data_IF_162279978259
#
_entry.id   IF_162279978259
#
_cell.length_a   1.000
_cell.length_b   1.000
_cell.length_c   1.000
_cell.angle_alpha   90.00
_cell.angle_beta   90.00
_cell.angle_gamma   90.00
#
_symmetry.space_group_name_H-M   'P 1'
#
loop_
_entity.id
_entity.type
_entity.pdbx_description
1 polymer ?
#
# COMPACT_ATOMS: atom_id res chain seq x y z
N UNK A 1 13.87 -21.63 1.83
CA UNK A 1 14.49 -20.38 2.36
C UNK A 1 13.99 -20.35 3.86
N UNK A 2 14.71 -19.44 4.94
CA UNK A 2 14.21 -18.84 5.91
C UNK A 2 13.29 -18.35 5.49
N UNK A 3 11.61 -18.34 6.74
CA UNK A 3 10.69 -17.88 7.01
C UNK A 3 11.06 -16.31 7.00
N UNK A 4 10.31 -15.24 6.98
CA UNK A 4 10.35 -13.94 7.27
C UNK A 4 9.98 -14.03 8.80
N UNK A 5 10.39 -14.04 9.84
CA UNK A 5 9.66 -13.90 11.05
C UNK A 5 8.89 -12.50 11.36
N UNK A 6 8.07 -12.51 12.41
CA UNK A 6 7.19 -11.11 12.54
C UNK A 6 8.55 -10.08 12.88
N UNK A 7 7.62 -8.81 12.21
CA UNK A 7 8.95 -7.57 12.63
C UNK A 7 7.76 -6.06 12.40
N UNK A 8 8.25 -5.25 13.21
CA UNK A 8 7.73 -4.27 13.04
C UNK A 8 8.70 -2.96 11.97
N UNK A 9 8.17 -2.81 11.00
CA UNK A 9 9.31 -1.35 10.49
C UNK A 9 9.95 -0.80 10.77
N UNK A 10 11.19 -0.30 10.41
CA UNK A 10 11.69 0.97 11.51
C UNK A 10 10.78 2.20 10.94
N UNK A 11 10.70 2.91 12.02
CA UNK A 11 9.73 4.44 12.29
C UNK A 11 7.96 3.96 11.53
N UNK A 12 7.81 2.72 11.52
CA UNK A 12 6.45 2.29 11.75
C UNK A 12 5.91 1.96 13.55
N UNK A 13 4.61 1.92 13.33
CA UNK A 13 3.97 1.28 14.19
C UNK A 13 2.56 0.02 13.53
N UNK A 14 1.95 -0.37 14.72
CA UNK A 14 1.34 -1.40 14.72
C UNK A 14 -0.22 -0.21 14.20
N UNK A 15 -0.84 -0.47 13.54
CA UNK A 15 -2.58 -0.30 13.78
C UNK A 15 -3.22 -1.16 14.09
N UNK A 16 -3.98 -1.25 16.00
CA UNK A 16 -4.19 -2.15 16.32
C UNK A 16 -5.52 -2.54 15.65
N UNK A 17 -6.59 -1.35 15.61
CA UNK A 17 -7.55 -1.14 15.12
C UNK A 17 -7.82 -1.79 13.48
N UNK A 18 -8.52 -2.62 13.39
CA UNK A 18 -8.87 -2.80 11.72
C UNK A 18 -9.51 -1.76 11.15
N UNK A 19 -9.01 -1.61 9.66
CA UNK A 19 -10.17 -0.77 8.82
C UNK A 19 -11.35 -1.19 8.63
N UNK A 20 -12.71 -0.01 8.90
CA UNK A 20 -13.73 -0.36 8.33
C UNK A 20 -14.56 -2.03 7.60
N UNK A 21 -15.12 -2.25 7.48
CA UNK A 21 -15.18 -3.41 6.68
C UNK A 21 -16.06 -2.41 5.16
N UNK A 22 -16.64 -1.24 5.13
CA UNK A 22 -16.56 -0.45 4.49
C UNK A 22 -15.34 -0.10 3.40
N UNK A 23 -15.01 0.55 3.93
CA UNK A 23 -13.07 0.89 3.68
C UNK A 23 -12.31 -0.58 2.55
N UNK A 24 -13.11 -1.87 3.33
CA UNK A 24 -12.10 -2.96 2.69
C UNK A 24 -13.06 -3.89 1.47
N UNK A 25 -14.16 -2.73 1.22
CA UNK A 25 -15.15 -3.70 0.38
C UNK A 25 -14.77 -3.15 -1.09
N UNK A 26 -14.97 -4.15 -1.90
CA UNK A 26 -14.88 -3.99 -3.35
C UNK A 26 -16.06 -2.69 -3.82
N UNK A 27 -15.48 -1.86 -4.43
CA UNK A 27 -16.48 -0.94 -5.05
C UNK A 27 -15.69 -0.95 -6.34
N UNK A 28 -17.15 -0.13 -7.74
CA UNK A 28 -16.82 0.07 -8.91
C UNK A 28 -16.64 1.92 -9.12
N UNK A 29 -17.21 2.38 -7.94
CA UNK A 29 -17.43 3.64 -7.98
C UNK A 29 -15.99 4.37 -8.19
N UNK A 30 -16.15 5.88 -8.72
CA UNK A 30 -15.07 6.52 -9.04
C UNK A 30 -14.73 6.50 -7.81
N UNK A 31 -15.10 7.25 -6.68
CA UNK A 31 -14.89 7.23 -4.95
C UNK A 31 -15.42 6.18 -4.43
N UNK A 32 -14.79 6.02 -3.33
CA UNK A 32 -15.25 4.63 -2.34
C UNK A 32 -14.47 5.07 -0.79
N UNK A 33 -15.17 4.37 -0.19
CA UNK A 33 -14.22 4.44 1.10
C UNK A 33 -12.88 3.63 1.00
N UNK A 34 -12.61 2.57 0.65
CA UNK A 34 -11.51 2.00 0.11
C UNK A 34 -10.19 3.16 -0.75
N UNK A 35 -10.57 4.13 -0.98
CA UNK A 35 -9.41 5.16 -1.46
C UNK A 35 -8.83 5.73 -0.36
N UNK A 36 -9.08 6.00 1.20
CA UNK A 36 -8.39 6.25 2.01
C UNK A 36 -7.18 5.60 2.54
N UNK A 37 -7.13 4.34 1.85
CA UNK A 37 -6.25 2.91 2.07
C UNK A 37 -5.03 2.63 0.96
N UNK A 38 -5.39 3.88 -0.04
CA UNK A 38 -4.46 3.80 -1.07
C UNK A 38 -3.13 4.43 -0.93
N UNK A 39 -2.06 4.26 -0.83
CA UNK A 39 -0.55 5.03 -0.23
C UNK A 39 -0.45 4.04 0.86
N UNK A 40 -1.01 3.54 1.68
CA UNK A 40 -0.77 2.98 2.96
C UNK A 40 0.28 1.58 2.85
N UNK A 41 1.04 1.49 4.17
CA UNK A 41 1.89 0.29 3.86
C UNK A 41 0.98 -0.32 4.93
N UNK A 42 1.36 -2.01 4.73
CA UNK A 42 1.03 -3.23 5.19
C UNK A 42 1.90 -3.97 5.91
N UNK A 43 1.63 -5.43 6.61
CA UNK A 43 2.58 -5.87 6.27
C UNK A 43 1.39 -7.20 6.05
N UNK A 44 2.00 -8.25 5.48
CA UNK A 44 0.89 -9.39 4.92
C UNK A 44 2.06 -11.04 5.25
N UNK A 45 1.17 -11.69 5.94
CA UNK A 45 1.48 -12.84 6.14
C UNK A 45 1.13 -14.06 5.12
N UNK A 46 2.42 -14.38 4.07
CA UNK A 46 2.38 -14.99 3.35
C UNK A 46 2.95 -16.46 3.22
N UNK A 47 1.79 -17.54 2.72
CA UNK A 47 2.27 -18.92 3.20
C UNK A 47 3.62 -19.31 2.46
N UNK A 48 4.46 -19.72 3.51
CA UNK A 48 6.06 -20.35 3.02
C UNK A 48 7.32 -19.18 2.66
N UNK A 49 6.12 -18.02 2.58
CA UNK A 49 7.09 -16.65 3.01
C UNK A 49 7.79 -16.34 3.92
N UNK A 50 6.40 -16.10 4.78
CA UNK A 50 6.39 -15.37 6.20
C UNK A 50 5.71 -14.19 5.75
N UNK A 51 6.00 -12.52 6.72
CA UNK A 51 6.02 -11.35 6.73
C UNK A 51 6.18 -10.57 5.86
N UNK A 52 5.79 -9.79 4.44
CA UNK A 52 6.25 -8.87 3.93
C UNK A 52 5.54 -7.55 4.09
N UNK A 53 6.66 -6.73 3.83
CA UNK A 53 5.69 -5.45 3.82
C UNK A 53 5.56 -4.88 2.70
N UNK A 54 4.57 -4.23 2.23
CA UNK A 54 3.39 -3.81 1.03
C UNK A 54 3.17 -2.64 0.89
N UNK A 55 2.94 -1.66 0.03
CA UNK A 55 2.40 -0.51 0.04
C UNK A 55 1.07 -1.22 -1.05
N UNK A 56 -0.46 -0.19 -0.56
CA UNK A 56 -1.78 -0.57 -1.26
C UNK A 56 -1.77 0.87 -2.51
N UNK A 57 -1.14 0.45 -3.51
CA UNK A 57 -1.07 1.09 -4.60
C UNK A 57 -2.19 1.62 -5.24
N UNK A 58 -3.56 0.52 -5.02
CA UNK A 58 -4.72 1.12 -6.28
C UNK A 58 -5.44 -0.14 -5.63
N UNK A 59 -6.93 0.81 -5.50
CA UNK A 59 -7.94 -0.02 -5.37
C UNK A 59 -8.67 -0.65 -6.28
N UNK A 60 -8.93 -2.00 -6.67
CA UNK A 60 -9.72 -2.57 -7.52
C UNK A 60 -11.18 -2.03 -7.89
N UNK A 61 -11.01 -1.42 -8.93
CA UNK A 61 -12.66 -0.99 -9.76
C UNK A 61 -13.02 -2.22 -10.83
N UNK A 62 -12.27 -3.64 -10.64
CA UNK A 62 -12.74 -4.79 -12.30
C UNK A 62 -13.24 -5.69 -11.25
N UNK A 63 -14.65 -6.16 -11.22
CA UNK A 63 -15.11 -6.93 -10.51
C UNK A 63 -14.47 -8.69 -11.53
N UNK A 64 -13.70 -8.38 -12.51
CA UNK A 64 -12.91 -9.21 -13.21
C UNK A 64 -12.37 -9.91 -12.25
N UNK A 65 -11.26 -9.64 -11.29
CA UNK A 65 -10.48 -10.24 -10.59
C UNK A 65 -10.98 -10.22 -9.45
N UNK A 66 -10.15 -12.04 -9.32
CA UNK A 66 -10.93 -12.73 -8.44
C UNK A 66 -10.09 -13.41 -7.63
N UNK A 67 -10.08 -13.58 -6.42
CA UNK A 67 -9.06 -14.52 -6.05
C UNK A 67 -9.82 -15.58 -4.78
N UNK A 68 -9.93 -16.85 -5.09
CA UNK A 68 -10.76 -17.95 -4.46
C UNK A 68 -12.30 -17.65 -4.16
N UNK A 69 -12.92 -17.45 -5.56
CA UNK A 69 -14.49 -17.11 -5.26
C UNK A 69 -14.51 -15.05 -4.83
N UNK A 70 -13.91 -15.00 -3.96
CA UNK A 70 -14.26 -13.54 -3.72
C UNK A 70 -13.12 -12.04 -4.81
N UNK A 71 -14.16 -10.99 -4.88
CA UNK A 71 -13.36 -10.30 -5.40
C UNK A 71 -12.43 -8.83 -4.61
N UNK A 72 -11.26 -9.13 -5.65
CA UNK A 72 -9.77 -7.92 -5.18
C UNK A 72 -10.83 -7.03 -4.70
N UNK A 73 -10.06 -6.77 -3.69
CA UNK A 73 -10.54 -5.29 -3.00
C UNK A 73 -9.22 -4.03 -3.17
N UNK A 74 -7.68 -4.75 -3.14
CA UNK A 74 -6.49 -4.05 -3.34
C UNK A 74 -5.38 -4.60 -4.08
N UNK A 75 -4.75 -4.01 -5.10
CA UNK A 75 -3.73 -3.98 -5.34
C UNK A 75 -2.41 -3.80 -4.27
N UNK A 76 -1.91 -4.67 -4.01
CA UNK A 76 -0.72 -4.11 -3.19
C UNK A 76 1.08 -4.47 -3.40
N UNK A 77 1.82 -3.62 -3.96
CA UNK A 77 2.99 -3.74 -3.80
C UNK A 77 3.97 -4.46 -2.70
N UNK A 78 5.09 -5.16 -3.26
CA UNK A 78 5.98 -5.51 -2.45
C UNK A 78 7.53 -5.11 -2.71
N UNK A 79 8.06 -4.70 -1.90
CA UNK A 79 9.31 -3.93 -2.62
C UNK A 79 10.30 -5.32 -2.58
N UNK A 80 9.96 -6.55 -1.89
CA UNK A 80 10.66 -7.35 -1.52
C UNK A 80 11.07 -8.43 -3.11
N UNK A 81 9.78 -8.19 -4.03
CA UNK A 81 10.11 -9.16 -5.08
C UNK A 81 9.65 -8.25 -6.61
N UNK A 82 9.42 -6.56 -5.93
CA UNK A 82 9.54 -5.85 -7.32
C UNK A 82 7.88 -5.64 -8.04
N UNK A 83 7.02 -6.66 -7.24
CA UNK A 83 5.63 -6.81 -8.13
C UNK A 83 4.29 -6.65 -7.56
N UNK A 84 3.50 -6.67 -8.24
CA UNK A 84 2.20 -6.35 -7.27
C UNK A 84 1.45 -7.09 -7.37
N UNK A 85 0.71 -7.63 -6.02
CA UNK A 85 0.05 -8.63 -5.20
C UNK A 85 -1.49 -8.39 -5.62
N UNK A 86 -2.39 -9.26 -5.83
CA UNK A 86 -4.19 -9.04 -5.62
C UNK A 86 -3.83 -9.40 -4.63
N UNK A 87 -5.33 -8.41 -3.74
CA UNK A 87 -5.39 -9.21 -2.49
C UNK A 87 -7.17 -9.19 -1.87
N UNK A 88 -7.22 -9.60 -1.27
CA UNK A 88 -8.92 -9.78 -0.66
C UNK A 88 -8.43 -10.00 0.72
N UNK A 89 -8.30 -7.76 1.30
CA UNK A 89 -8.26 -7.86 2.52
C UNK A 89 -9.33 -7.96 3.62
N UNK A 90 -9.56 -8.56 4.53
CA UNK A 90 -10.80 -8.82 5.04
C UNK A 90 -10.43 -8.47 6.43
N UNK A 91 -11.34 -8.18 7.63
CA UNK A 91 -11.55 -8.06 8.83
C UNK A 91 -10.91 -8.95 9.84
N UNK A 92 -11.44 -10.46 9.03
CA UNK A 92 -11.31 -11.43 9.56
C UNK A 92 -10.16 -11.98 9.73
N UNK A 93 -9.43 -11.59 8.99
CA UNK A 93 -7.84 -11.67 8.63
C UNK A 93 -6.92 -10.85 8.83
N UNK A 94 -7.33 -10.08 9.99
CA UNK A 94 -6.97 -8.17 10.67
C UNK A 94 -6.04 -8.99 11.94
N UNK A 95 -4.90 -9.49 11.78
CA UNK A 95 -4.12 -10.06 12.70
C UNK A 95 -2.79 -10.17 12.90
N UNK A 96 -1.79 -10.04 13.93
CA UNK A 96 -0.67 -9.60 13.65
C UNK A 96 0.54 -10.46 15.11
N UNK A 97 1.40 -10.97 14.81
CA UNK A 97 2.45 -10.94 15.73
C UNK A 97 2.96 -12.51 15.53
N UNK A 98 3.57 -12.92 16.17
CA UNK A 98 4.51 -14.52 15.57
C UNK A 98 4.10 -15.90 15.19
N UNK A 99 2.41 -15.73 15.84
CA UNK A 99 1.39 -16.63 16.20
C UNK A 99 0.46 -16.44 15.19
N UNK A 100 0.36 -14.96 14.37
CA UNK A 100 -0.72 -15.21 13.46
C UNK A 100 -0.61 -16.24 12.21
N UNK A 101 -1.91 -16.63 11.69
CA UNK A 101 -1.64 -17.90 10.48
C UNK A 101 -1.66 -16.96 9.56
N UNK A 102 -1.11 -17.78 8.72
CA UNK A 102 -0.96 -17.46 7.08
C UNK A 102 -2.33 -16.48 6.67
N UNK A 103 -2.05 -15.70 5.32
CA UNK A 103 -2.74 -14.93 5.06
C UNK A 103 -3.64 -13.88 6.39
N UNK A 104 -2.68 -13.74 7.64
CA UNK A 104 -2.89 -13.14 8.36
C UNK A 104 -2.50 -11.33 7.35
N UNK A 105 -2.83 -10.20 8.07
CA UNK A 105 -2.57 -8.78 7.79
C UNK A 105 -2.65 -7.89 8.48
N UNK A 106 -1.56 -6.49 8.35
CA UNK A 106 -2.37 -5.81 9.84
C UNK A 106 -1.43 -4.32 8.83
N UNK A 107 -2.26 -3.28 9.41
CA UNK A 107 -1.92 -1.85 8.65
C UNK A 107 -0.51 -1.70 9.44
N UNK A 108 0.29 -0.73 8.73
CA UNK A 108 0.92 0.05 9.31
C UNK A 108 0.66 2.10 9.66
N UNK A 109 1.01 2.52 10.78
CA UNK A 109 0.99 3.83 10.74
C UNK A 109 2.52 4.35 11.07
N UNK A 110 2.66 5.55 10.29
CA UNK A 110 3.75 5.93 10.24
C UNK A 110 4.01 6.46 11.89
N UNK A 111 4.89 6.55 12.34
CA UNK A 111 5.25 7.05 13.61
C UNK A 111 5.62 8.68 13.32
N UNK A 112 4.87 10.03 13.96
CA UNK A 112 4.97 11.02 13.50
C UNK A 112 6.63 11.77 14.19
N UNK A 113 7.27 12.45 13.43
CA UNK A 113 8.31 12.70 13.05
C UNK A 113 9.40 11.76 12.82
N UNK A 114 9.42 10.39 11.73
CA UNK A 114 10.41 9.51 11.32
C UNK A 114 11.08 10.19 10.17
N UNK A 115 12.31 10.58 10.22
CA UNK A 115 13.28 10.72 9.24
C UNK A 115 13.45 10.82 7.95
N UNK A 116 12.89 8.90 7.74
CA UNK A 116 12.55 8.69 6.60
C UNK A 116 11.61 8.74 5.86
N UNK A 117 10.33 9.12 6.32
CA UNK A 117 8.82 9.65 5.52
C UNK A 117 9.22 11.27 5.58
N UNK A 118 9.93 11.71 6.16
CA UNK A 118 10.54 13.27 5.85
C UNK A 118 11.46 13.49 4.61
N UNK A 119 11.98 12.05 4.30
CA UNK A 119 13.26 11.94 3.16
C UNK A 119 12.34 12.10 2.19
N UNK A 120 12.12 10.70 2.22
CA UNK A 120 10.83 10.31 0.94
C UNK A 120 9.65 11.43 0.50
N UNK A 121 9.17 11.90 1.49
CA UNK A 121 8.06 12.92 1.09
C UNK A 121 8.87 14.44 0.36
N UNK A 122 10.51 14.78 1.17
CA UNK A 122 11.10 15.39 0.02
C UNK A 122 11.71 15.45 -1.15
N UNK A 123 12.33 14.03 -1.04
CA UNK A 123 12.54 13.60 -2.72
C UNK A 123 10.97 13.51 -3.90
N UNK A 124 9.94 13.13 -3.00
CA UNK A 124 9.03 13.46 -4.05
C UNK A 124 8.56 14.82 -4.78
N UNK A 125 8.54 15.44 -3.51
CA UNK A 125 8.50 17.02 -4.13
C UNK A 125 9.45 17.68 -4.82
N UNK A 126 10.72 17.34 -4.92
CA UNK A 126 11.38 17.87 -5.72
C UNK A 126 11.60 17.33 -7.08
N UNK A 127 11.06 15.74 -7.16
CA UNK A 127 11.14 15.31 -8.94
C UNK A 127 9.74 15.92 -9.44
N UNK A 128 8.80 16.06 -8.02
CA UNK A 128 7.55 16.46 -9.10
C UNK A 128 7.60 18.85 -9.69
N UNK A 129 8.46 19.02 -8.71
CA UNK A 129 9.01 20.85 -8.80
C UNK A 129 9.66 20.49 -10.16
N UNK A 130 11.36 19.42 -10.33
CA UNK A 130 11.77 19.37 -11.49
C UNK A 130 10.78 19.18 -13.07
N UNK A 131 9.81 18.16 -12.76
CA UNK A 131 8.76 17.65 -13.84
C UNK A 131 8.78 19.52 -13.97
N UNK A 132 7.80 20.20 -13.65
CA UNK A 132 6.88 21.13 -13.61
C UNK A 132 7.62 22.04 -14.09
N UNK A 133 8.71 22.43 -13.56
CA UNK A 133 9.83 23.32 -14.17
C UNK A 133 10.35 22.87 -15.91
N UNK A 134 10.88 21.76 -16.07
CA UNK A 134 11.08 21.36 -17.38
C UNK A 134 9.78 21.30 -18.44
N UNK A 135 8.21 21.10 -18.28
CA UNK A 135 7.28 21.28 -18.82
C UNK A 135 7.08 22.76 -19.01
N UNK A 136 7.39 23.87 -17.49
CA UNK A 136 7.32 25.37 -17.73
C UNK A 136 8.17 26.00 -19.07
N UNK A 137 9.28 25.18 -19.26
CA UNK A 137 10.40 25.61 -20.17
C UNK A 137 9.95 25.24 -21.26
N UNK A 138 9.27 24.56 -21.48
CA UNK A 138 9.01 23.63 -22.96
C UNK A 138 7.77 24.18 -23.43
N UNK A 139 6.94 25.03 -22.66
CA UNK A 139 5.74 25.87 -23.32
C UNK A 139 6.18 27.05 -23.39
N UNK A 140 7.53 27.73 -22.68
CA UNK A 140 7.96 28.87 -23.02
C UNK A 140 8.68 29.09 -24.25
N UNK A 141 9.66 28.11 -24.52
CA UNK A 141 9.94 27.61 -26.08
C UNK A 141 8.50 27.25 -27.07
N UNK A 142 7.76 26.90 -26.56
CA UNK A 142 6.84 26.95 -27.94
C UNK A 142 5.84 28.06 -28.33
N UNK A 143 5.79 28.83 -27.01
CA UNK A 143 5.44 30.35 -27.44
C UNK A 143 5.69 31.58 -28.16
N UNK A 144 7.36 31.21 -27.82
CA UNK A 144 8.58 31.82 -28.82
C UNK A 144 8.39 31.39 -30.57
N UNK A 145 8.29 30.66 -30.56
CA UNK A 145 8.33 30.44 -31.81
C UNK A 145 7.13 30.28 -32.78
#
# INVERSE_FOLDING_TARGET
PALIDWYVPEGFTIQEDAPSAEELLFSKEETAAGDALVGRRLLFNWEGVGWCEGVIEERNKDDRFKLSDDTVNFWVYYELDDDLSNHVLEVENYSFGAEAPDASWVLLREIEGNPAAARKKRELTAEQAAEQAAERERMAVKEAA
#
